data_IF_899114530946
#
_entry.id   IF_899114530946
#
_cell.length_a   1.000
_cell.length_b   1.000
_cell.length_c   1.000
_cell.angle_alpha   90.00
_cell.angle_beta   90.00
_cell.angle_gamma   90.00
#
_symmetry.space_group_name_H-M   'P 1'
#
loop_
_entity.id
_entity.type
_entity.pdbx_description
1 polymer ?
#
# COMPACT_ATOMS: atom_id res chain seq x y z
N UNK A 1 4.66 -5.72 -28.11
CA UNK A 1 5.80 -6.19 -27.17
C UNK A 1 5.29 -6.41 -26.16
N UNK A 2 5.19 -7.39 -24.86
CA UNK A 2 4.79 -7.51 -23.53
C UNK A 2 4.63 -6.74 -22.79
N UNK A 3 3.48 -6.78 -22.29
CA UNK A 3 3.18 -5.87 -20.74
C UNK A 3 3.63 -6.97 -19.77
N UNK A 4 4.45 -5.92 -18.89
CA UNK A 4 5.32 -6.35 -17.83
C UNK A 4 4.66 -6.32 -16.52
N UNK A 5 3.79 -7.31 -15.72
CA UNK A 5 3.06 -6.76 -14.63
C UNK A 5 4.08 -7.09 -13.66
N UNK A 6 3.74 -5.73 -12.82
CA UNK A 6 4.66 -5.46 -11.51
C UNK A 6 3.97 -5.70 -10.26
N UNK A 7 4.65 -6.31 -9.31
CA UNK A 7 4.17 -5.98 -8.15
C UNK A 7 4.97 -5.22 -7.11
N UNK A 8 4.43 -4.27 -6.11
CA UNK A 8 5.30 -3.49 -5.27
C UNK A 8 4.85 -4.13 -4.13
N UNK A 9 5.94 -4.61 -2.73
CA UNK A 9 6.40 -4.87 -1.97
C UNK A 9 6.57 -3.40 -0.83
N UNK A 10 6.15 -3.12 0.26
CA UNK A 10 6.44 -2.34 0.61
C UNK A 10 7.29 -2.86 2.37
N UNK A 11 8.54 -2.64 2.57
CA UNK A 11 8.76 -3.28 3.67
C UNK A 11 8.61 -2.33 4.96
N UNK A 12 8.47 -3.18 6.04
CA UNK A 12 7.71 -2.26 7.60
C UNK A 12 9.38 -1.90 8.09
N UNK A 13 9.36 -0.92 8.71
CA UNK A 13 10.44 -0.56 9.82
C UNK A 13 9.82 0.78 10.55
N UNK A 14 8.65 0.56 11.29
CA UNK A 14 8.36 1.65 11.80
C UNK A 14 8.02 3.38 11.06
N UNK A 15 8.47 4.89 11.57
CA UNK A 15 8.94 5.33 11.08
C UNK A 15 9.69 5.45 9.92
N UNK A 16 10.77 4.37 9.76
CA UNK A 16 11.55 4.54 8.87
C UNK A 16 10.82 4.15 7.24
N UNK A 17 9.73 3.71 7.38
CA UNK A 17 8.89 3.56 6.09
C UNK A 17 8.73 4.91 5.34
N UNK A 18 8.68 5.86 5.95
CA UNK A 18 8.65 7.05 5.50
C UNK A 18 9.46 7.20 4.21
N UNK A 19 10.85 6.15 3.95
CA UNK A 19 11.20 6.14 2.63
C UNK A 19 10.40 5.87 1.53
N UNK A 20 9.83 4.27 1.82
CA UNK A 20 8.83 4.33 0.65
C UNK A 20 7.74 5.34 0.12
N UNK A 21 7.21 6.12 1.19
CA UNK A 21 6.48 7.53 0.26
C UNK A 21 7.25 8.19 0.00
N UNK A 22 8.63 8.34 -0.15
CA UNK A 22 9.64 9.11 -0.90
C UNK A 22 10.06 7.92 -1.93
N UNK A 23 10.25 6.90 -2.09
CA UNK A 23 10.12 6.15 -3.32
C UNK A 23 9.25 5.93 -4.48
N UNK A 24 8.15 5.65 -3.64
CA UNK A 24 6.73 5.39 -4.54
C UNK A 24 6.23 6.40 -5.86
N UNK A 25 6.43 7.65 -4.90
CA UNK A 25 6.41 8.59 -6.12
C UNK A 25 7.16 8.77 -7.75
N UNK A 26 8.10 8.05 -7.05
CA UNK A 26 9.26 8.04 -8.21
C UNK A 26 8.93 7.02 -9.22
N UNK A 27 8.76 6.02 -8.38
CA UNK A 27 8.22 4.76 -9.56
C UNK A 27 6.79 4.41 -10.12
N UNK A 28 5.73 5.00 -9.08
CA UNK A 28 4.16 5.25 -9.91
C UNK A 28 4.07 5.72 -11.06
N UNK A 29 4.56 6.81 -11.21
CA UNK A 29 4.42 7.69 -12.68
C UNK A 29 4.83 6.19 -14.01
N UNK A 30 5.79 5.26 -13.82
CA UNK A 30 5.92 4.56 -14.80
C UNK A 30 5.11 3.29 -15.47
N UNK A 31 4.21 3.62 -14.35
CA UNK A 31 2.57 2.41 -14.88
C UNK A 31 1.76 3.17 -15.66
N UNK A 32 1.25 1.97 -16.42
CA UNK A 32 0.82 2.78 -17.78
C UNK A 32 -0.82 2.22 -17.38
N UNK A 33 -1.36 2.35 -16.01
CA UNK A 33 -2.24 1.48 -15.63
C UNK A 33 -4.22 2.00 -16.28
N UNK A 34 -4.05 3.51 -16.56
CA UNK A 34 -5.06 4.11 -16.79
C UNK A 34 -5.26 3.53 -18.25
N UNK A 35 -4.12 3.69 -18.87
CA UNK A 35 -4.09 3.74 -20.03
C UNK A 35 -4.16 1.88 -20.70
N UNK A 36 -3.92 1.40 -19.74
CA UNK A 36 -3.46 -0.38 -20.11
C UNK A 36 -5.06 -0.63 -19.68
N UNK A 37 -5.96 0.15 -19.11
CA UNK A 37 -7.80 -0.36 -18.45
C UNK A 37 -8.33 -0.40 -19.81
N UNK A 38 -8.86 0.72 -20.82
CA UNK A 38 -9.40 0.49 -21.67
C UNK A 38 -8.93 -1.20 -23.10
N UNK A 39 -10.78 -2.10 -23.19
CA UNK A 39 -10.50 -2.40 -24.40
C UNK A 39 -9.34 -2.56 -25.30
N UNK A 40 -9.54 -0.89 -26.20
CA UNK A 40 -8.36 -0.52 -27.55
C UNK A 40 -7.32 0.09 -26.35
N UNK A 41 -7.05 0.23 -25.71
CA UNK A 41 -5.77 0.36 -24.98
C UNK A 41 -4.43 0.05 -24.86
N UNK A 42 -4.62 -1.83 -24.66
CA UNK A 42 -3.96 -2.82 -24.92
C UNK A 42 -3.28 -2.75 -26.74
N UNK A 43 -4.11 -2.54 -27.33
CA UNK A 43 -3.77 -3.03 -29.20
C UNK A 43 -3.32 -1.27 -29.03
N UNK A 44 -3.30 -0.14 -28.66
CA UNK A 44 -2.77 1.11 -29.03
C UNK A 44 -1.08 1.50 -28.64
N UNK A 45 -0.77 0.30 -27.21
CA UNK A 45 0.31 0.40 -26.57
C UNK A 45 0.84 -0.42 -26.83
N UNK A 46 0.22 -1.66 -27.78
CA UNK A 46 1.27 -2.73 -28.44
C UNK A 46 2.30 -2.18 -29.72
N UNK A 47 2.07 -1.15 -30.12
CA UNK A 47 3.20 -0.69 -31.35
C UNK A 47 3.91 0.04 -30.45
N UNK A 48 3.76 0.59 -29.05
CA UNK A 48 5.03 1.05 -28.42
C UNK A 48 6.47 0.02 -28.78
N UNK A 49 8.02 0.40 -28.83
CA UNK A 49 9.10 -0.17 -28.73
C UNK A 49 9.71 -0.19 -27.74
N UNK A 50 9.01 -0.41 -26.26
CA UNK A 50 10.00 -0.31 -24.71
C UNK A 50 8.27 -0.90 -24.09
N UNK A 51 8.80 -1.63 -23.02
CA UNK A 51 8.07 -2.29 -22.39
C UNK A 51 7.25 -1.46 -21.40
N UNK A 52 5.52 -2.24 -21.34
CA UNK A 52 4.41 -1.24 -21.09
C UNK A 52 4.71 -1.95 -19.84
N UNK A 53 4.97 -1.20 -18.48
CA UNK A 53 4.61 -1.38 -17.03
C UNK A 53 3.02 -1.38 -16.94
N UNK A 54 3.21 -2.40 -15.91
CA UNK A 54 1.30 -2.46 -15.30
C UNK A 54 1.69 -3.45 -13.86
N UNK A 55 0.63 -1.83 -13.07
CA UNK A 55 1.16 -2.17 -11.57
C UNK A 55 -0.18 -3.52 -11.30
N UNK A 56 0.10 -4.51 -11.14
CA UNK A 56 -1.06 -5.80 -10.14
C UNK A 56 -1.03 -5.58 -9.45
N UNK A 57 -0.18 -5.19 -7.97
CA UNK A 57 -0.40 -4.97 -6.62
C UNK A 57 0.21 -4.29 -5.83
N UNK A 58 0.26 -3.82 -4.52
CA UNK A 58 1.19 -3.20 -3.76
C UNK A 58 0.78 -3.86 -2.71
N UNK A 59 1.55 -3.81 -1.62
CA UNK A 59 1.46 -4.48 -0.22
C UNK A 59 2.32 -3.84 0.82
N UNK A 60 2.24 -3.80 2.08
CA UNK A 60 3.35 -3.99 2.96
C UNK A 60 3.23 -4.60 4.27
N UNK A 61 3.96 -4.02 5.19
CA UNK A 61 3.76 -4.60 6.67
C UNK A 61 4.19 -3.13 7.55
N UNK A 62 2.97 -3.41 8.50
CA UNK A 62 3.31 -1.72 9.59
C UNK A 62 3.33 -0.39 8.50
N UNK A 63 4.66 0.47 8.98
CA UNK A 63 4.75 1.67 7.92
C UNK A 63 4.47 1.33 6.94
N UNK A 64 5.28 -0.07 6.29
CA UNK A 64 4.89 -0.02 4.59
C UNK A 64 3.50 -0.18 4.55
N UNK A 65 2.75 -0.73 5.23
CA UNK A 65 1.34 -0.83 4.63
C UNK A 65 0.55 0.23 4.97
N UNK A 66 1.01 1.22 5.13
CA UNK A 66 0.22 2.76 5.47
C UNK A 66 0.75 3.08 4.40
N UNK A 67 2.17 3.53 3.99
CA UNK A 67 2.50 4.01 2.49
C UNK A 67 1.73 3.28 1.70
N UNK A 68 1.80 1.80 1.81
CA UNK A 68 1.01 0.95 0.25
C UNK A 68 -0.25 1.50 0.40
N UNK A 69 -0.73 0.97 1.63
CA UNK A 69 -2.32 1.58 1.21
C UNK A 69 -2.69 3.22 0.66
N UNK A 70 -1.94 4.41 1.24
CA UNK A 70 -2.13 5.74 0.73
C UNK A 70 -1.91 6.10 -0.70
N UNK A 71 -0.63 5.51 -1.68
CA UNK A 71 -0.29 4.71 -2.29
C UNK A 71 -1.33 4.42 -3.64
N UNK A 72 -1.68 3.41 -2.93
CA UNK A 72 -2.79 2.63 -3.46
C UNK A 72 -4.32 3.66 -3.76
N UNK A 73 -4.59 4.03 -3.03
CA UNK A 73 -5.48 4.79 -3.32
C UNK A 73 -5.48 5.90 -3.66
N UNK A 74 -4.27 6.76 -3.41
CA UNK A 74 -4.33 8.08 -4.05
C UNK A 74 -3.90 7.67 -5.71
N UNK A 75 -3.39 6.45 -5.86
CA UNK A 75 -3.39 6.22 -7.13
C UNK A 75 -4.51 5.32 -7.94
N UNK A 76 -5.23 4.94 -7.59
CA UNK A 76 -7.02 4.54 -8.04
C UNK A 76 -7.45 5.99 -8.29
N UNK A 77 -7.69 6.84 -7.07
CA UNK A 77 -8.66 8.24 -7.39
C UNK A 77 -7.85 9.06 -8.58
N UNK A 78 -6.38 9.24 -8.72
CA UNK A 78 -6.26 10.30 -9.02
C UNK A 78 -4.46 10.32 -9.94
N UNK A 79 -4.36 9.13 -10.04
CA UNK A 79 -2.87 8.41 -10.56
C UNK A 79 -1.40 9.33 -9.51
N UNK A 80 -0.84 8.62 -10.16
CA UNK A 80 1.16 9.19 -9.57
C UNK A 80 1.16 10.90 -8.92
N UNK A 81 0.23 11.38 -9.02
CA UNK A 81 0.27 13.05 -8.34
C UNK A 81 -0.80 12.96 -7.47
N UNK A 82 -1.85 12.43 -7.05
CA UNK A 82 -2.89 12.38 -5.98
C UNK A 82 -2.11 10.68 -5.00
N UNK A 83 -1.52 10.01 -5.78
CA UNK A 83 -0.73 9.14 -4.70
C UNK A 83 0.23 9.72 -3.65
N UNK A 84 1.48 10.66 -4.70
CA UNK A 84 2.46 11.40 -4.35
C UNK A 84 1.45 12.16 -3.64
N UNK A 85 0.77 12.90 -3.36
CA UNK A 85 -0.20 13.90 -2.44
C UNK A 85 -0.45 13.77 -1.03
N UNK A 86 -1.27 12.07 -1.21
CA UNK A 86 -2.01 11.42 -0.11
C UNK A 86 -0.33 11.23 0.96
N UNK A 87 0.67 10.54 0.12
CA UNK A 87 1.97 10.04 0.88
C UNK A 87 2.36 11.22 1.47
N UNK A 88 2.55 12.35 0.79
CA UNK A 88 3.37 13.70 1.44
C UNK A 88 2.57 13.99 2.65
N UNK A 89 1.11 14.56 2.62
CA UNK A 89 0.34 14.88 3.74
C UNK A 89 0.28 13.99 4.72
N UNK A 90 0.27 12.42 4.66
CA UNK A 90 0.19 11.47 6.07
C UNK A 90 1.39 12.01 6.58
N UNK A 91 2.47 11.40 5.88
CA UNK A 91 3.85 11.37 6.60
C UNK A 91 4.58 12.88 7.15
N UNK A 92 4.04 14.12 6.79
CA UNK A 92 3.89 15.17 6.96
C UNK A 92 3.06 15.69 8.51
N UNK A 93 1.77 15.10 8.41
CA UNK A 93 1.08 15.34 9.37
C UNK A 93 1.81 13.90 10.29
N UNK A 94 2.21 12.83 10.10
CA UNK A 94 2.73 11.95 11.36
C UNK A 94 4.14 12.51 11.78
N UNK A 95 4.68 13.77 11.94
CA UNK A 95 5.72 13.82 11.90
C UNK A 95 5.60 14.74 13.33
N UNK A 96 6.45 14.55 14.21
CA UNK A 96 6.87 14.97 15.48
C UNK A 96 6.88 16.11 15.61
N UNK A 97 5.57 17.20 15.30
CA UNK A 97 6.39 18.48 15.48
C UNK A 97 5.71 19.90 16.78
N UNK A 98 4.67 18.74 17.65
CA UNK A 98 4.39 19.85 19.09
C UNK A 98 5.63 19.73 19.48
N UNK A 99 5.62 20.56 20.80
CA UNK A 99 7.02 20.45 21.81
C UNK A 99 7.23 19.33 22.49
N UNK A 100 5.42 18.39 23.39
CA UNK A 100 5.83 17.03 24.32
C UNK A 100 6.21 15.95 23.09
N UNK A 101 5.53 15.93 21.51
CA UNK A 101 5.95 15.32 20.59
C UNK A 101 7.03 14.80 20.53
N UNK A 102 8.01 15.82 20.28
CA UNK A 102 9.53 16.28 19.83
C UNK A 102 10.22 15.64 21.40
N UNK A 103 10.18 16.11 22.42
CA UNK A 103 10.66 15.56 23.76
C UNK A 103 10.33 13.66 23.38
N UNK A 104 9.17 13.49 23.51
CA UNK A 104 8.66 12.17 23.75
C UNK A 104 9.92 10.95 22.66
N UNK A 105 9.64 11.54 21.14
CA UNK A 105 10.20 11.03 20.10
C UNK A 105 12.17 11.34 20.05
N UNK A 106 12.37 12.14 21.57
CA UNK A 106 13.89 12.45 21.50
C UNK A 106 14.26 11.73 22.42
N UNK A 107 13.51 11.17 23.49
CA UNK A 107 13.94 10.21 24.36
C UNK A 107 13.29 8.78 24.15
N UNK A 108 12.43 8.60 23.15
CA UNK A 108 12.87 7.14 22.55
C UNK A 108 13.42 6.94 21.45
N UNK A 109 14.58 7.81 20.71
CA UNK A 109 15.36 7.94 19.42
C UNK A 109 16.85 7.55 20.61
N UNK A 110 16.62 8.17 21.79
CA UNK A 110 17.55 8.07 22.71
C UNK A 110 18.19 6.55 23.27
N UNK A 111 16.58 5.89 24.15
CA UNK A 111 16.50 4.82 24.84
C UNK A 111 16.63 3.75 23.55
N UNK A 112 16.16 4.09 22.49
CA UNK A 112 16.83 3.49 20.96
C UNK A 112 18.16 3.02 20.79
N UNK A 113 18.50 4.17 20.81
CA UNK A 113 20.02 4.05 20.75
C UNK A 113 20.77 3.35 22.01
N UNK A 114 20.62 3.15 23.01
CA UNK A 114 20.87 1.94 23.84
C UNK A 114 20.71 0.82 23.72
N UNK A 115 19.81 0.55 23.01
CA UNK A 115 19.38 -0.50 23.36
C UNK A 115 19.73 -1.33 21.49
N UNK A 116 21.10 -1.61 21.91
CA UNK A 116 21.75 -2.45 20.85
C UNK A 116 21.58 -3.90 20.77
N UNK A 117 20.13 -4.15 21.88
CA UNK A 117 20.29 -5.17 22.14
C UNK A 117 18.56 -5.93 20.82
N UNK A 118 18.37 -6.67 20.39
CA UNK A 118 16.78 -6.99 19.92
C UNK A 118 15.97 -7.52 21.10
N UNK A 119 15.22 -6.33 21.69
CA UNK A 119 14.60 -6.65 22.36
C UNK A 119 12.50 -7.04 21.74
N UNK A 120 12.93 -8.06 21.97
CA UNK A 120 11.29 -8.59 21.16
C UNK A 120 10.31 -8.07 22.71
N UNK A 121 10.04 -6.62 22.69
CA UNK A 121 9.22 -6.77 23.87
C UNK A 121 7.65 -6.89 22.61
N UNK A 122 6.74 -7.17 23.37
CA UNK A 122 5.33 -7.69 22.23
C UNK A 122 4.45 -7.01 23.37
N UNK A 123 3.40 -6.13 22.35
CA UNK A 123 2.76 -4.70 23.19
C UNK A 123 1.65 -5.28 23.85
N UNK A 124 1.57 -6.41 24.16
CA UNK A 124 0.41 -7.05 24.81
C UNK A 124 0.81 -7.36 26.49
N UNK A 125 2.21 -7.19 26.55
CA UNK A 125 2.49 -7.38 28.03
C UNK A 125 2.87 -5.83 28.64
N UNK A 126 3.15 -6.32 30.08
CA UNK A 126 3.72 -5.13 30.85
C UNK A 126 4.97 -4.84 30.57
N UNK A 127 5.59 -3.44 30.39
CA UNK A 127 4.93 -2.41 30.86
C UNK A 127 3.97 -1.70 29.27
N UNK A 128 3.87 -2.17 28.34
CA UNK A 128 4.12 -1.51 26.81
C UNK A 128 2.72 -1.64 26.94
N UNK A 129 1.38 -2.75 27.06
CA UNK A 129 0.18 -2.15 27.37
C UNK A 129 -0.24 -1.35 27.85
N UNK A 130 0.17 -0.96 29.07
CA UNK A 130 -0.32 -0.39 29.72
C UNK A 130 0.18 1.73 29.25
N UNK A 131 1.06 1.83 28.75
CA UNK A 131 1.89 2.64 27.85
C UNK A 131 0.76 3.00 26.81
N UNK A 132 0.47 1.54 26.32
CA UNK A 132 -0.69 1.73 24.77
C UNK A 132 -1.78 2.23 25.31
N UNK A 133 -2.43 1.88 26.56
CA UNK A 133 -3.46 1.72 26.84
C UNK A 133 -3.49 3.73 27.36
N UNK A 134 -2.84 3.90 28.21
CA UNK A 134 -2.70 5.55 28.92
C UNK A 134 -2.85 6.16 27.22
N UNK A 135 -2.02 6.09 26.17
CA UNK A 135 -1.32 6.80 25.16
C UNK A 135 -2.56 7.01 24.25
N UNK A 136 -3.88 5.70 23.91
CA UNK A 136 -4.71 5.93 23.24
C UNK A 136 -5.82 5.90 23.81
N UNK A 137 -6.41 5.90 25.12
CA UNK A 137 -7.39 5.90 25.29
C UNK A 137 -7.46 7.27 26.50
N UNK A 138 -6.68 7.32 27.41
CA UNK A 138 -6.61 8.26 28.80
C UNK A 138 -6.06 9.77 27.68
N UNK A 139 -5.19 9.81 26.90
CA UNK A 139 -4.33 11.09 26.88
C UNK A 139 -5.50 12.14 25.66
N UNK A 140 -5.97 11.00 24.43
CA UNK A 140 -7.43 11.98 24.10
C UNK A 140 -8.42 12.78 24.61
N UNK A 141 -8.43 12.21 26.02
CA UNK A 141 -9.65 12.49 26.81
C UNK A 141 -9.34 13.87 27.95
N UNK A 142 -7.66 13.22 28.43
CA UNK A 142 -7.03 14.83 29.17
C UNK A 142 -6.67 16.10 28.35
N UNK A 143 -6.46 15.51 27.00
CA UNK A 143 -5.76 16.67 25.47
C UNK A 143 -7.02 17.64 25.54
N UNK A 144 -8.32 17.02 25.57
CA UNK A 144 -9.70 17.51 24.73
C UNK A 144 -9.87 18.27 26.18
N UNK A 145 -9.55 17.73 27.74
CA UNK A 145 -10.65 18.35 28.79
C UNK A 145 -9.48 19.94 29.07
N UNK A 146 -7.97 19.92 28.76
CA UNK A 146 -7.31 21.15 28.95
C UNK A 146 -6.77 21.02 27.32
N UNK A 147 -7.04 22.18 26.43
CA UNK A 147 -6.50 22.63 25.38
C UNK A 147 -5.04 23.03 25.26
N UNK A 148 -4.79 23.71 26.09
CA UNK A 148 -3.35 23.83 26.19
C UNK A 148 -2.03 22.64 26.46
N UNK A 149 -2.96 21.58 26.88
CA UNK A 149 -2.00 20.36 26.82
C UNK A 149 -2.00 19.68 25.37
N UNK A 150 -3.56 20.11 24.47
CA UNK A 150 -3.31 19.62 22.81
C UNK A 150 -2.52 20.37 22.34
N UNK A 151 -2.00 21.20 22.60
CA UNK A 151 -0.77 21.84 21.90
C UNK A 151 0.53 21.33 22.19
N UNK A 152 0.87 20.59 23.41
CA UNK A 152 1.72 19.69 23.61
C UNK A 152 2.24 18.75 23.04
N UNK A 153 1.04 17.59 23.39
CA UNK A 153 1.04 16.51 22.26
C UNK A 153 -0.58 16.31 21.49
N UNK A 154 -0.58 16.45 20.31
CA UNK A 154 -1.86 16.28 19.20
C UNK A 154 -2.75 15.23 19.85
N UNK A 155 -4.02 15.05 20.50
CA UNK A 155 -4.98 13.95 20.57
C UNK A 155 -4.47 12.71 19.98
N UNK A 156 -4.52 12.94 18.42
CA UNK A 156 -5.03 11.24 17.66
C UNK A 156 -3.38 11.16 17.97
N UNK A 157 -2.09 11.89 18.21
CA UNK A 157 -1.41 11.40 17.72
C UNK A 157 -0.83 9.90 18.32
N UNK A 158 -1.28 9.63 18.84
CA UNK A 158 -1.03 7.64 19.01
C UNK A 158 -2.02 6.64 18.22
N UNK A 159 -2.98 7.30 17.73
CA UNK A 159 -4.30 6.90 17.35
C UNK A 159 -3.66 7.12 16.08
N UNK A 160 -3.46 5.00 15.76
CA UNK A 160 -3.89 5.15 14.04
C UNK A 160 -4.61 5.31 13.16
N UNK A 161 -5.97 4.97 13.65
CA UNK A 161 -7.59 4.83 12.78
C UNK A 161 -7.18 6.59 12.49
N UNK A 162 -7.40 7.24 13.65
CA UNK A 162 -7.69 8.63 13.47
C UNK A 162 -6.88 9.49 12.63
N UNK A 163 -5.11 8.96 12.90
CA UNK A 163 -4.13 9.46 12.12
C UNK A 163 -4.30 9.46 10.14
N UNK A 164 -5.00 8.08 10.17
CA UNK A 164 -5.06 7.72 8.45
C UNK A 164 -6.30 7.96 8.15
N UNK A 165 -7.58 8.36 8.90
CA UNK A 165 -8.93 9.20 8.46
C UNK A 165 -9.04 10.15 7.08
N UNK A 166 -8.46 11.01 7.99
CA UNK A 166 -7.86 12.29 7.00
C UNK A 166 -7.66 12.02 5.43
N UNK A 167 -7.06 10.89 5.74
CA UNK A 167 -6.43 10.88 4.29
C UNK A 167 -7.51 9.43 3.61
N UNK A 168 -7.97 8.80 4.11
CA UNK A 168 -8.82 7.98 3.27
C UNK A 168 -9.95 8.16 3.62
N UNK A 169 -10.92 7.40 2.57
CA UNK A 169 -12.31 7.44 2.58
C UNK A 169 -12.30 5.64 2.94
N UNK A 170 -12.71 4.98 4.45
CA UNK A 170 -12.97 4.19 4.41
C UNK A 170 -13.54 3.32 3.84
N UNK A 171 -15.27 3.59 3.74
CA UNK A 171 -16.21 3.15 3.21
C UNK A 171 -15.80 3.05 1.75
N UNK A 172 -15.15 3.90 0.92
CA UNK A 172 -14.79 3.48 -0.39
C UNK A 172 -13.98 2.27 -0.44
N UNK A 173 -12.78 2.19 0.67
CA UNK A 173 -12.24 1.45 0.39
C UNK A 173 -12.77 -0.13 0.84
N UNK A 174 -13.74 -0.23 1.89
CA UNK A 174 -14.56 -0.95 1.90
C UNK A 174 -15.61 -1.45 0.91
N UNK A 175 -16.50 -0.83 0.18
CA UNK A 175 -17.34 -1.05 -1.28
C UNK A 175 -16.32 -1.71 -2.22
N UNK A 176 -15.07 -1.56 -2.72
CA UNK A 176 -13.99 -1.72 -3.53
C UNK A 176 -13.96 -2.67 -2.79
N UNK A 177 -13.44 -3.13 -1.57
CA UNK A 177 -13.02 -4.60 -1.12
C UNK A 177 -14.30 -5.42 -1.51
N UNK A 178 -15.51 -5.65 -0.85
CA UNK A 178 -16.63 -6.08 -0.97
C UNK A 178 -16.62 -6.26 -2.45
N UNK A 179 -16.66 -5.29 -3.33
CA UNK A 179 -17.08 -5.94 -5.24
C UNK A 179 -15.60 -6.68 -5.65
N UNK A 180 -14.23 -6.01 -4.99
CA UNK A 180 -13.53 -7.11 -5.37
C UNK A 180 -13.47 -8.65 -4.43
N UNK A 181 -14.40 -9.02 -3.67
CA UNK A 181 -14.35 -10.23 -3.17
C UNK A 181 -15.60 -11.10 -3.71
N UNK A 182 -16.29 -10.44 -4.36
CA UNK A 182 -17.62 -11.29 -4.78
C UNK A 182 -17.36 -12.77 -5.65
N UNK A 183 -16.03 -12.53 -6.37
CA UNK A 183 -15.34 -13.87 -6.98
C UNK A 183 -15.57 -14.67 -5.86
N UNK A 184 -14.09 -14.78 -4.94
CA UNK A 184 -14.25 -15.41 -3.90
C UNK A 184 -15.17 -16.24 -3.00
N UNK A 185 -16.11 -14.84 -2.79
CA UNK A 185 -17.41 -15.46 -1.92
C UNK A 185 -18.74 -16.48 -3.02
N UNK A 186 -18.47 -16.15 -4.28
CA UNK A 186 -18.88 -17.16 -5.36
C UNK A 186 -18.67 -18.68 -4.94
N UNK A 187 -17.51 -18.54 -5.08
CA UNK A 187 -16.34 -19.75 -4.87
C UNK A 187 -16.79 -20.85 -3.50
N UNK A 188 -16.95 -20.04 -2.26
CA UNK A 188 -17.79 -20.10 -1.09
C UNK A 188 -18.98 -21.08 -1.22
N UNK A 189 -19.52 -19.76 -1.55
CA UNK A 189 -21.30 -20.33 -2.03
C UNK A 189 -21.16 -21.66 -2.74
N UNK A 190 -20.03 -22.07 -3.77
CA UNK A 190 -20.32 -23.34 -4.32
C UNK A 190 -19.91 -23.81 -3.84
N UNK A 191 -18.75 -24.21 -2.68
CA UNK A 191 -18.18 -25.29 -1.92
C UNK A 191 -18.99 -25.45 -1.09
N UNK A 192 -19.98 -25.04 -0.40
CA UNK A 192 -21.18 -25.10 0.84
C UNK A 192 -22.04 -25.41 -0.09
N UNK A 193 -22.24 -25.24 -1.41
CA UNK A 193 -23.68 -26.57 -1.85
C UNK A 193 -23.40 -27.28 -2.58
N UNK A 194 -21.30 -27.96 -2.50
CA UNK A 194 -21.92 -29.36 -3.11
C UNK A 194 -21.47 -29.98 -1.71
N UNK A 195 -20.96 -29.31 -0.48
CA UNK A 195 -20.81 -30.16 1.16
C UNK A 195 -22.61 -30.78 0.97
N UNK A 196 -23.87 -29.28 0.99
CA UNK A 196 -24.69 -29.86 1.19
C UNK A 196 -25.46 -30.92 0.23
N UNK A 197 -24.69 -31.18 -0.91
CA UNK A 197 -25.39 -32.09 -1.62
C UNK A 197 -24.82 -33.74 -1.21
N UNK A 198 -23.77 -33.56 -0.44
CA UNK A 198 -22.50 -34.46 -0.04
C UNK A 198 -22.97 -35.07 1.48
N UNK A 199 -23.74 -34.10 2.17
CA UNK A 199 -24.41 -34.44 3.69
C UNK A 199 -25.16 -35.57 3.76
N UNK A 200 -24.39 -36.54 4.71
CA UNK A 200 -25.43 -37.91 5.17
C UNK A 200 -26.92 -37.41 5.88
N UNK A 201 -26.46 -36.36 6.48
CA UNK A 201 -27.72 -36.58 7.66
C UNK A 201 -28.84 -35.07 7.42
N UNK A 202 -29.88 -35.35 7.67
CA UNK A 202 -30.70 -34.16 7.58
C UNK A 202 -30.42 -32.97 8.02
N UNK A 203 -30.53 -33.01 9.40
CA UNK A 203 -29.60 -31.63 10.24
C UNK A 203 -28.55 -30.94 9.84
N UNK A 204 -27.42 -31.52 9.44
CA UNK A 204 -26.31 -31.20 8.57
C UNK A 204 -26.40 -30.42 7.17
N UNK A 205 -27.30 -31.11 6.45
CA UNK A 205 -28.12 -30.63 5.17
C UNK A 205 -28.86 -29.41 5.47
N UNK A 206 -29.73 -28.96 6.41
CA UNK A 206 -30.00 -27.86 7.18
C UNK A 206 -28.99 -26.56 7.51
N UNK A 207 -28.13 -27.30 8.33
CA UNK A 207 -26.77 -26.18 8.17
C UNK A 207 -26.55 -25.68 7.33
N UNK A 208 -25.80 -26.23 6.64
CA UNK A 208 -25.23 -26.04 5.29
C UNK A 208 -26.10 -25.08 4.59
N UNK A 209 -27.36 -25.22 3.54
CA UNK A 209 -28.17 -24.58 3.15
C UNK A 209 -28.36 -23.40 3.93
N UNK A 210 -28.13 -23.52 5.58
CA UNK A 210 -28.65 -21.85 5.91
C UNK A 210 -27.27 -21.22 6.03
N UNK A 211 -26.47 -21.69 5.95
CA UNK A 211 -25.32 -20.77 5.73
C UNK A 211 -25.10 -20.27 4.41
N UNK A 212 -25.37 -21.01 2.96
CA UNK A 212 -25.43 -21.07 1.47
C UNK A 212 -26.37 -19.61 1.88
N UNK A 213 -27.33 -19.33 2.08
CA UNK A 213 -28.55 -18.41 1.90
C UNK A 213 -27.86 -17.24 2.94
N UNK A 214 -27.31 -17.36 3.91
CA UNK A 214 -26.65 -16.24 4.57
C UNK A 214 -25.75 -15.70 3.53
N UNK A 215 -24.74 -16.63 2.29
CA UNK A 215 -23.70 -16.23 1.80
C UNK A 215 -24.39 -15.46 0.13
N UNK A 216 -25.80 -16.27 0.19
CA UNK A 216 -26.46 -15.75 -1.08
C UNK A 216 -26.98 -14.28 -0.67
N UNK A 217 -27.08 -14.01 0.83
CA UNK A 217 -27.79 -12.81 0.91
C UNK A 217 -26.55 -11.84 1.13
N UNK A 218 -25.36 -11.80 1.74
CA UNK A 218 -24.26 -11.43 1.84
C UNK A 218 -23.77 -10.97 -0.02
N UNK A 219 -23.58 -11.96 -1.07
CA UNK A 219 -23.37 -11.81 -2.01
C UNK A 219 -24.44 -10.52 -3.00
N UNK A 220 -25.18 -10.40 -2.38
CA UNK A 220 -26.45 -9.91 -2.82
C UNK A 220 -26.04 -8.07 -2.71
N UNK A 221 -26.03 -8.21 -1.11
CA UNK A 221 -25.30 -6.90 -0.99
C UNK A 221 -24.08 -5.88 -1.24
N UNK A 222 -22.55 -6.89 -1.30
CA UNK A 222 -21.66 -7.09 -2.52
C UNK A 222 -21.65 -6.16 -3.93
N UNK A 223 -22.63 -7.19 -4.71
CA UNK A 223 -23.17 -6.77 -5.66
C UNK A 223 -24.00 -5.63 -5.91
N UNK A 224 -24.58 -4.68 -4.81
CA UNK A 224 -24.73 -3.05 -4.59
C UNK A 224 -23.86 -2.20 -4.67
N UNK A 225 -22.44 -2.42 -3.99
CA UNK A 225 -21.50 -2.07 -3.83
C UNK A 225 -21.02 -1.24 -5.23
N UNK A 226 -20.84 -1.85 -6.32
CA UNK A 226 -20.68 -1.30 -7.94
C UNK A 226 -21.57 -0.03 -7.77
N UNK A 227 -22.76 0.07 -7.58
CA UNK A 227 -23.37 1.13 -8.15
C UNK A 227 -23.20 2.43 -6.91
N UNK A 228 -22.95 1.64 -5.76
CA UNK A 228 -22.22 2.89 -4.76
C UNK A 228 -21.28 3.37 -5.32
N UNK A 229 -20.00 2.79 -5.52
CA UNK A 229 -19.02 3.12 -6.28
C UNK A 229 -18.98 4.11 -7.15
N UNK A 230 -19.97 3.86 -8.08
CA UNK A 230 -20.71 4.60 -9.31
C UNK A 230 -20.70 5.83 -9.03
N UNK A 231 -21.68 5.99 -8.36
CA UNK A 231 -22.62 7.08 -7.59
C UNK A 231 -21.39 8.27 -6.79
N UNK A 232 -20.52 7.38 -6.09
CA UNK A 232 -19.62 8.06 -4.98
C UNK A 232 -18.24 9.14 -5.95
N UNK A 233 -17.89 8.11 -7.53
CA UNK A 233 -17.14 8.21 -8.09
C UNK A 233 -17.17 9.53 -8.82
N UNK A 234 -19.20 9.71 -8.95
CA UNK A 234 -19.78 11.06 -9.89
C UNK A 234 -19.25 11.89 -8.96
N UNK A 235 -19.62 12.10 -7.67
CA UNK A 235 -19.80 13.17 -6.37
C UNK A 235 -18.71 14.27 -6.21
N UNK A 236 -17.45 12.93 -6.74
CA UNK A 236 -16.19 13.27 -6.48
C UNK A 236 -15.60 14.05 -7.34
N UNK A 237 -16.07 13.85 -8.62
CA UNK A 237 -15.40 14.57 -10.01
C UNK A 237 -14.25 13.99 -10.38
N UNK A 238 -14.15 12.42 -10.18
CA UNK A 238 -12.70 12.04 -10.65
C UNK A 238 -12.28 12.40 -11.79
N UNK A 239 -10.86 12.90 -12.60
CA UNK A 239 -10.43 13.00 -13.58
C UNK A 239 -10.74 11.64 -14.15
N UNK A 240 -10.55 12.50 -15.41
CA UNK A 240 -10.88 11.50 -17.09
C UNK A 240 -9.78 10.07 -17.15
N UNK A 241 -8.58 10.43 -16.33
CA UNK A 241 -7.33 9.08 -16.36
C UNK A 241 -7.66 8.41 -14.76
N UNK A 242 -8.48 8.24 -14.00
CA UNK A 242 -8.28 7.67 -12.70
C UNK A 242 -8.92 6.17 -13.31
N UNK A 243 -8.31 5.14 -12.13
CA UNK A 243 -8.73 3.59 -12.44
C UNK A 243 -10.02 3.43 -11.69
N UNK A 244 -10.86 4.46 -10.83
CA UNK A 244 -12.03 4.08 -10.50
C UNK A 244 -13.11 4.65 -11.20
N UNK A 245 -13.07 5.29 -12.57
CA UNK A 245 -13.86 5.57 -13.23
C UNK A 245 -14.79 4.76 -14.05
N UNK A 246 -16.47 4.92 -14.00
CA UNK A 246 -17.11 4.55 -14.98
C UNK A 246 -16.53 4.13 -16.29
N UNK A 247 -16.70 3.53 -16.74
CA UNK A 247 -16.59 3.16 -18.39
C UNK A 247 -17.68 3.82 -19.04
N UNK A 248 -17.35 4.70 -20.06
CA UNK A 248 -18.36 5.29 -20.88
C UNK A 248 -19.26 4.29 -21.57
N UNK A 249 -20.61 4.00 -20.95
CA UNK A 249 -21.71 2.75 -21.43
C UNK A 249 -21.76 3.49 -23.45
N UNK A 250 -21.37 2.78 -24.36
CA UNK A 250 -20.74 3.45 -25.89
C UNK A 250 -22.81 3.50 -26.29
N UNK A 251 -22.44 4.92 -26.50
CA UNK A 251 -23.13 5.28 -28.04
C UNK A 251 -22.66 6.88 -27.93
N UNK A 252 -22.01 7.20 -28.81
CA UNK A 252 -21.47 8.28 -29.58
C UNK A 252 -22.47 8.89 -30.15
N UNK A 253 -22.94 10.15 -29.48
CA UNK A 253 -23.45 11.22 -30.07
C UNK A 253 -22.48 12.80 -29.88
N UNK A 254 -22.03 12.84 -31.21
CA UNK A 254 -21.51 13.26 -31.74
C UNK A 254 -21.22 15.01 -31.29
N UNK A 255 -20.08 16.03 -31.27
CA UNK A 255 -20.21 17.04 -30.08
C UNK A 255 -21.06 18.40 -30.74
N UNK A 256 -21.20 18.77 -29.48
CA UNK A 256 -21.35 20.79 -29.38
C UNK A 256 -20.36 21.35 -28.90
N UNK A 257 -19.81 22.21 -29.58
CA UNK A 257 -18.56 23.30 -29.35
C UNK A 257 -18.98 24.16 -28.25
N UNK A 258 -18.19 24.98 -28.12
CA UNK A 258 -17.94 26.12 -27.09
C UNK A 258 -18.23 26.06 -26.08
N UNK A 259 -17.29 26.60 -24.89
CA UNK A 259 -16.42 28.23 -25.20
C UNK A 259 -15.40 27.52 -23.76
N UNK A 260 -13.98 28.10 -23.89
CA UNK A 260 -13.16 28.37 -22.56
C UNK A 260 -13.63 29.51 -21.38
N UNK A 261 -13.43 28.90 -20.10
CA UNK A 261 -12.64 29.41 -19.38
C UNK A 261 -11.48 29.24 -18.58
N UNK A 262 -10.53 30.26 -18.69
CA UNK A 262 -8.86 30.01 -17.85
C UNK A 262 -9.39 30.28 -16.20
N UNK A 263 -8.88 29.45 -15.09
CA UNK A 263 -8.27 29.41 -14.24
C UNK A 263 -7.16 29.10 -13.35
N UNK A 264 -6.21 30.16 -13.48
CA UNK A 264 -5.06 29.60 -12.69
C UNK A 264 -4.96 29.16 -11.77
N UNK A 265 -3.92 28.21 -11.27
CA UNK A 265 -3.15 27.77 -10.13
C UNK A 265 -3.09 28.06 -10.26
N UNK A 266 -2.74 28.60 -8.52
CA UNK A 266 -1.65 29.59 -7.63
C UNK A 266 -0.48 28.21 -7.31
N UNK A 267 0.51 28.31 -8.25
CA UNK A 267 1.99 27.87 -7.71
C UNK A 267 2.29 28.30 -6.29
N UNK A 268 2.54 27.50 -5.20
CA UNK A 268 3.80 27.39 -4.55
C UNK A 268 2.88 27.17 -3.07
N UNK A 269 3.38 26.10 -2.45
CA UNK A 269 2.89 25.54 -1.38
C UNK A 269 5.01 24.99 -0.77
N UNK A 270 6.08 25.25 -0.33
CA UNK A 270 6.88 24.31 -0.17
C UNK A 270 6.78 23.37 0.93
N UNK A 271 6.10 22.67 1.40
CA UNK A 271 5.95 21.80 2.10
C UNK A 271 8.06 21.64 2.78
N UNK A 272 8.05 22.47 4.32
CA UNK A 272 8.97 21.92 4.94
C UNK A 272 8.65 20.70 5.72
N UNK A 273 9.50 19.63 4.81
CA UNK A 273 9.49 18.19 5.98
C UNK A 273 10.36 18.64 6.91
N UNK A 274 9.96 17.81 8.34
CA UNK A 274 10.81 17.55 9.45
C UNK A 274 12.39 16.76 8.92
N UNK A 275 13.54 17.55 9.47
CA UNK A 275 14.96 16.68 9.44
C UNK A 275 15.22 15.38 9.03
N UNK A 276 14.46 14.50 10.06
CA UNK A 276 14.28 13.13 9.83
C UNK A 276 13.64 12.35 8.67
N UNK A 277 12.37 12.92 8.41
CA UNK A 277 11.85 12.67 6.78
C UNK A 277 12.42 13.04 5.54
N UNK A 278 12.95 14.60 5.99
CA UNK A 278 14.04 14.87 5.29
C UNK A 278 15.20 14.18 4.63
N UNK A 279 15.92 13.25 5.55
CA UNK A 279 17.17 12.77 5.11
C UNK A 279 16.92 11.08 5.00
N UNK A 280 15.61 10.74 4.65
CA UNK A 280 15.27 9.50 4.94
C UNK A 280 15.25 9.71 2.64
N UNK A 281 14.13 10.94 2.70
CA UNK A 281 13.43 11.48 1.40
C UNK A 281 14.90 11.60 -0.15
N UNK A 282 16.07 12.30 0.90
CA UNK A 282 16.84 12.73 0.28
C UNK A 282 17.90 11.56 0.04
N UNK A 283 18.07 10.55 0.75
CA UNK A 283 18.76 9.19 0.69
C UNK A 283 17.61 8.58 -0.37
N UNK A 284 16.58 8.73 -0.21
CA UNK A 284 15.56 7.78 -1.38
C UNK A 284 16.04 8.45 -2.65
N UNK A 285 15.65 9.55 -2.70
CA UNK A 285 15.82 10.79 -4.46
C UNK A 285 17.33 10.35 -4.85
N UNK A 286 17.94 10.24 -4.22
CA UNK A 286 19.47 9.86 -4.12
C UNK A 286 19.91 8.60 -5.01
N UNK A 287 19.36 7.59 -4.08
CA UNK A 287 19.02 6.32 -4.03
C UNK A 287 18.36 5.77 -6.28
N UNK A 288 17.33 6.49 -6.45
CA UNK A 288 16.22 6.42 -7.19
C UNK A 288 16.89 6.94 -8.76
N UNK A 289 17.92 8.17 -8.47
CA UNK A 289 18.28 8.94 -9.74
C UNK A 289 19.47 8.18 -9.81
N UNK A 290 20.39 7.00 -8.70
CA UNK A 290 21.91 6.63 -9.52
C UNK A 290 21.26 5.30 -9.87
N UNK A 291 19.88 4.60 -9.69
CA UNK A 291 19.38 3.55 -10.29
C UNK A 291 19.37 3.69 -11.99
N UNK A 292 19.33 4.72 -12.82
CA UNK A 292 19.01 4.81 -14.10
C UNK A 292 20.08 5.27 -14.58
N UNK A 293 20.88 4.07 -15.30
CA UNK A 293 22.07 3.69 -15.98
C UNK A 293 23.67 4.64 -15.99
N UNK A 294 24.37 3.85 -14.96
CA UNK A 294 25.68 4.70 -15.91
C UNK A 294 26.48 3.15 -15.30
N UNK A 295 27.06 2.72 -16.56
CA UNK A 295 28.01 1.84 -16.52
C UNK A 295 29.27 2.04 -15.78
N UNK A 296 29.95 0.79 -15.41
CA UNK A 296 31.74 1.03 -14.80
C UNK A 296 31.97 1.76 -13.55
N UNK A 297 31.63 0.72 -12.61
CA UNK A 297 33.71 0.95 -11.94
C UNK A 297 33.37 -0.07 -10.55
N UNK A 298 34.01 -1.21 -9.79
CA UNK A 298 34.65 -1.65 -8.81
C UNK A 298 34.02 -0.57 -7.86
N UNK A 299 33.33 -1.41 -6.74
CA UNK A 299 32.79 -1.71 -5.28
C UNK A 299 32.74 -2.78 -4.51
N UNK A 300 33.38 -3.88 -4.36
CA UNK A 300 32.91 -5.09 -3.68
C UNK A 300 33.13 -5.01 -2.37
N UNK A 301 31.79 -4.69 -1.81
CA UNK A 301 31.44 -4.34 -0.50
C UNK A 301 30.51 -6.20 -0.24
N UNK A 302 31.33 -6.72 0.46
CA UNK A 302 30.81 -8.10 1.12
C UNK A 302 29.31 -8.15 1.94
N UNK A 303 28.53 -8.23 1.44
CA UNK A 303 27.25 -8.36 2.22
C UNK A 303 26.79 -10.04 2.46
N UNK A 304 26.63 -10.05 3.78
CA UNK A 304 26.93 -11.71 4.07
C UNK A 304 25.91 -12.69 3.59
N UNK A 305 26.30 -13.68 2.88
CA UNK A 305 25.52 -14.53 1.98
C UNK A 305 23.68 -14.84 2.75
N UNK A 306 23.29 -15.56 2.19
CA UNK A 306 22.00 -16.14 2.89
C UNK A 306 22.10 -17.32 2.92
N UNK A 307 22.38 -17.70 4.01
CA UNK A 307 22.14 -19.48 4.30
C UNK A 307 20.58 -19.88 4.99
N UNK A 308 19.82 -20.65 4.48
CA UNK A 308 18.70 -21.15 5.05
C UNK A 308 18.94 -22.34 5.78
N UNK A 309 18.45 -23.17 6.74
CA UNK A 309 18.15 -24.06 8.18
C UNK A 309 16.93 -24.85 6.75
N UNK A 310 17.41 -26.05 6.52
CA UNK A 310 16.60 -27.55 5.46
C UNK A 310 16.36 -28.33 7.05
N UNK A 311 15.20 -28.18 7.15
CA UNK A 311 14.41 -29.39 8.48
C UNK A 311 14.14 -28.29 9.50
N UNK A 312 12.64 -28.72 10.14
CA UNK A 312 12.01 -27.48 10.99
C UNK A 312 12.95 -28.27 12.02
N UNK A 313 12.45 -27.52 13.50
CA UNK A 313 12.83 -27.74 15.02
C UNK A 313 13.06 -29.13 15.54
N UNK A 314 13.53 -29.96 14.72
CA UNK A 314 14.84 -30.88 15.62
C UNK A 314 15.66 -31.06 15.78
N UNK A 315 16.70 -31.89 16.72
CA UNK A 315 17.96 -31.49 17.02
C UNK A 315 18.58 -31.96 16.21
N UNK A 316 19.55 -31.69 15.32
CA UNK A 316 20.45 -32.22 14.29
C UNK A 316 20.58 -31.05 12.79
N UNK A 317 19.31 -30.52 12.57
CA UNK A 317 19.71 -29.56 11.25
C UNK A 317 20.99 -29.28 10.82
N UNK A 318 21.39 -29.18 9.76
CA UNK A 318 22.41 -29.09 9.27
C UNK A 318 22.66 -27.25 8.20
N UNK A 319 23.48 -26.55 8.31
CA UNK A 319 22.88 -25.64 7.69
C UNK A 319 23.95 -25.45 6.23
N UNK A 320 23.40 -25.64 4.96
CA UNK A 320 23.68 -24.99 3.63
C UNK A 320 23.73 -23.37 3.47
N UNK A 321 24.54 -23.04 2.67
CA UNK A 321 24.91 -22.17 1.82
C UNK A 321 25.12 -21.99 0.53
N UNK A 322 24.49 -21.12 -0.35
CA UNK A 322 25.01 -21.25 -1.84
C UNK A 322 26.21 -21.21 -2.51
N UNK A 323 26.83 -22.06 -3.33
CA UNK A 323 28.00 -22.00 -3.90
C UNK A 323 28.01 -20.66 -4.28
N UNK A 324 29.45 -20.40 -4.87
CA UNK A 324 29.66 -19.60 -5.59
C UNK A 324 29.58 -19.11 -6.84
N UNK A 325 29.20 -18.57 -7.06
CA UNK A 325 28.73 -18.18 -8.76
C UNK A 325 30.33 -18.62 -9.52
N UNK A 326 30.17 -19.60 -10.22
CA UNK A 326 31.44 -19.69 -11.34
C UNK A 326 31.61 -18.27 -12.17
N UNK A 327 33.26 -17.92 -12.03
CA UNK A 327 33.52 -16.65 -12.92
C UNK A 327 33.10 -16.99 -14.77
N UNK A 328 32.41 -15.95 -15.04
CA UNK A 328 32.28 -15.65 -16.68
C UNK A 328 33.16 -15.52 -17.27
N UNK A 329 33.73 -16.07 -18.08
CA UNK A 329 34.81 -16.41 -19.35
C UNK A 329 34.60 -18.28 -20.00
N UNK A 330 34.37 -17.25 -21.56
CA UNK A 330 34.46 -17.95 -22.43
C UNK A 330 33.69 -18.37 -23.18
N UNK A 331 34.01 -18.51 -24.79
CA UNK A 331 31.87 -19.18 -25.44
C UNK A 331 32.58 -20.76 -26.18
N UNK A 332 31.34 -21.00 -26.30
CA UNK A 332 30.66 -22.09 -27.73
C UNK A 332 30.99 -23.37 -27.65
N UNK A 333 30.79 -24.21 -28.18
CA UNK A 333 29.61 -24.80 -28.82
C UNK A 333 28.70 -25.86 -28.76
N UNK A 334 27.14 -25.77 -29.06
CA UNK A 334 26.50 -26.63 -29.83
C UNK A 334 25.96 -27.86 -29.18
N UNK A 335 24.77 -28.37 -29.99
CA UNK A 335 24.33 -29.80 -30.01
C UNK A 335 23.31 -30.28 -29.06
N UNK A 336 21.80 -30.70 -29.55
CA UNK A 336 20.40 -30.90 -29.39
C UNK A 336 20.86 -32.65 -28.67
N UNK A 337 20.30 -32.81 -27.42
CA UNK A 337 19.18 -34.10 -27.48
C UNK A 337 17.91 -33.28 -25.86
#
# INVERSE_FOLDING_TARGET
MPIKNIAIACQGGGSHAAYAAGALPVLLPQFRNAELAPSQGRAKLADEAQDVLRLTGISGTSGGAISALLAWYGYLLGGPEAAKAGLERFWDANCAIAPGERLLNDIGQWAGSLAQVDLKLSPYLSPLREIETFATATWPMLAAMWPPLGGWIRGPYFQLRESIAPHIDFDLVGAIGDFCSIPQEIKRWQAIALEARMADTPPERERLQARQAAIEHDLRARLASGGWIAAWSKAHELAAGSLLRKWPSSKPSMPVSTIRASASVPTTSRSRWCASCSTARRSAARYARSSGCSQSSTATRNWPRPCWRTGGNRPGATWRCAPNPAPCGRPWPGRWA
#
